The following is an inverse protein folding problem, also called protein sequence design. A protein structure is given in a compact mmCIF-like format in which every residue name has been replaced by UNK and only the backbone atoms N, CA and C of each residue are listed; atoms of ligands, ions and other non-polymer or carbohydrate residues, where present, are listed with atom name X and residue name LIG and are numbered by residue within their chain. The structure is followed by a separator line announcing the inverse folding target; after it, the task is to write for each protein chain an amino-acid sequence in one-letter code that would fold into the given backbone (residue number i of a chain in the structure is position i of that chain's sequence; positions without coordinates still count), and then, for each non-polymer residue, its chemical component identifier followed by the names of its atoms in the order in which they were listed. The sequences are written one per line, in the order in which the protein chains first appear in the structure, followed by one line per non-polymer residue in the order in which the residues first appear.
data_IF_454295732046
#
_entry.id   IF_454295732046
#
_cell.length_a   1.000
_cell.length_b   1.000
_cell.length_c   1.000
_cell.angle_alpha   90.00
_cell.angle_beta   90.00
_cell.angle_gamma   90.00
#
_symmetry.space_group_name_H-M   'P 1'
#
loop_
_entity.id
_entity.type
_entity.pdbx_description
1 polymer ?
#
# COMPACT_ATOMS: atom_id res chain seq x y z
N UNK A 1 -27.09 27.14 31.92
CA UNK A 1 -26.25 26.59 32.05
C UNK A 1 -25.34 27.79 31.34
N UNK A 2 -24.44 28.77 32.52
CA UNK A 2 -24.40 30.05 32.10
C UNK A 2 -23.33 29.92 30.22
N UNK A 3 -23.34 31.29 29.51
CA UNK A 3 -22.84 31.99 28.78
C UNK A 3 -20.99 31.53 29.16
N UNK A 4 -20.36 31.68 29.71
CA UNK A 4 -18.89 31.24 29.63
C UNK A 4 -18.89 29.60 29.63
N UNK A 5 -19.58 28.99 30.04
CA UNK A 5 -19.51 27.01 29.90
C UNK A 5 -19.78 27.37 28.51
N UNK A 6 -20.58 27.78 27.80
CA UNK A 6 -20.90 27.41 26.44
C UNK A 6 -19.64 27.79 25.62
N UNK A 7 -19.43 29.29 25.84
CA UNK A 7 -18.15 29.76 25.04
C UNK A 7 -17.07 28.34 25.39
N UNK A 8 -16.22 28.30 26.79
CA UNK A 8 -15.38 27.47 26.65
C UNK A 8 -15.62 25.91 25.75
N UNK A 9 -16.95 25.28 26.09
CA UNK A 9 -17.23 24.43 25.68
C UNK A 9 -17.42 24.39 23.92
N UNK A 10 -17.75 25.26 23.32
CA UNK A 10 -17.56 25.38 21.66
C UNK A 10 -15.59 25.74 21.22
N UNK A 11 -15.17 26.26 22.57
CA UNK A 11 -13.70 26.53 21.93
C UNK A 11 -12.75 25.04 21.99
N UNK A 12 -13.33 24.05 23.44
CA UNK A 12 -13.07 22.81 23.24
C UNK A 12 -12.97 21.80 21.96
N UNK A 13 -14.69 21.86 21.50
CA UNK A 13 -14.58 21.19 20.30
C UNK A 13 -13.99 21.79 19.48
N UNK A 14 -13.90 22.96 18.65
CA UNK A 14 -13.17 23.66 17.68
C UNK A 14 -11.53 22.76 17.57
N UNK A 15 -11.09 23.07 19.39
CA UNK A 15 -9.75 22.63 19.53
C UNK A 15 -9.90 20.95 18.92
N UNK A 16 -10.82 20.54 19.14
CA UNK A 16 -10.55 18.42 18.80
C UNK A 16 -10.91 18.53 17.59
N UNK A 17 -11.62 19.25 16.69
CA UNK A 17 -12.22 19.08 15.18
C UNK A 17 -10.68 18.92 14.54
N UNK A 18 -10.00 20.80 15.04
CA UNK A 18 -8.45 20.90 14.69
C UNK A 18 -7.41 19.62 14.59
N UNK A 19 -7.41 19.51 15.72
CA UNK A 19 -6.72 18.21 15.97
C UNK A 19 -6.87 16.95 15.62
N UNK A 20 -8.40 16.63 15.33
CA UNK A 20 -8.56 15.37 14.53
C UNK A 20 -8.74 15.68 12.85
N UNK A 21 -9.14 16.61 12.43
CA UNK A 21 -8.50 17.31 11.07
C UNK A 21 -7.08 17.05 10.63
N UNK A 22 -6.12 17.60 11.79
CA UNK A 22 -4.98 17.43 11.18
C UNK A 22 -4.29 16.07 11.28
N UNK A 23 -4.66 15.32 12.60
CA UNK A 23 -4.00 13.99 11.99
C UNK A 23 -4.90 13.44 10.99
N UNK A 24 -5.74 13.40 10.17
CA UNK A 24 -6.45 13.14 9.38
C UNK A 24 -4.71 13.42 8.35
N UNK A 25 -5.25 14.54 7.82
CA UNK A 25 -4.01 15.63 6.61
C UNK A 25 -2.60 15.07 6.79
N UNK A 26 -2.19 14.86 8.27
CA UNK A 26 -0.59 14.22 8.35
C UNK A 26 -0.58 12.39 7.72
N UNK A 27 -2.20 11.89 8.32
CA UNK A 27 -2.05 10.71 7.65
C UNK A 27 -1.68 10.40 6.45
N UNK A 28 -3.06 11.23 5.71
CA UNK A 28 -2.83 11.03 4.00
C UNK A 28 -1.87 11.28 3.32
N UNK A 29 -0.43 12.41 4.24
CA UNK A 29 0.71 12.89 3.16
C UNK A 29 1.47 11.55 3.90
N UNK A 30 1.38 11.03 5.09
CA UNK A 30 2.29 9.72 5.13
C UNK A 30 2.00 9.05 4.24
N UNK A 31 0.78 8.23 3.51
CA UNK A 31 0.46 7.38 3.22
C UNK A 31 0.86 7.46 1.55
N UNK A 32 0.37 8.70 1.23
CA UNK A 32 1.19 8.92 -0.08
C UNK A 32 2.41 9.30 -0.65
N UNK A 33 3.47 9.46 0.88
CA UNK A 33 4.63 9.35 0.45
C UNK A 33 5.26 7.99 0.83
N UNK A 34 4.22 7.26 1.23
CA UNK A 34 4.78 5.96 1.53
C UNK A 34 4.29 4.80 -0.30
N UNK A 35 3.15 5.47 -0.41
CA UNK A 35 2.80 4.98 -2.08
C UNK A 35 3.78 5.34 -2.98
N UNK A 36 5.02 6.39 -2.73
CA UNK A 36 5.56 7.05 -4.09
C UNK A 36 6.89 6.89 -3.24
N UNK A 37 6.91 6.26 -2.25
CA UNK A 37 8.69 6.15 -2.25
C UNK A 37 10.05 6.53 -3.05
N UNK A 38 9.20 5.73 -3.66
CA UNK A 38 10.76 5.74 -4.84
C UNK A 38 11.11 7.19 -5.44
N UNK A 39 9.82 8.27 -5.83
CA UNK A 39 10.40 9.68 -5.95
C UNK A 39 10.90 10.28 -4.56
N UNK A 40 10.98 10.00 -3.41
CA UNK A 40 11.55 10.87 -1.84
C UNK A 40 12.66 9.75 -1.34
N UNK A 41 13.33 8.88 -2.19
CA UNK A 41 14.48 7.82 -2.31
C UNK A 41 15.40 8.69 -2.32
N UNK A 42 16.60 8.97 -1.96
CA UNK A 42 17.84 9.88 -2.33
C UNK A 42 18.74 8.32 -2.53
N UNK A 43 19.14 8.26 -4.01
CA UNK A 43 20.50 7.52 -4.56
C UNK A 43 21.34 7.89 -4.75
N UNK A 44 22.55 7.50 -4.31
CA UNK A 44 24.00 7.76 -4.42
C UNK A 44 24.70 6.86 -5.91
N UNK A 45 24.11 6.17 -6.87
CA UNK A 45 24.80 5.76 -7.75
C UNK A 45 23.88 5.52 -8.77
N UNK A 46 24.03 4.84 -10.06
CA UNK A 46 23.76 4.73 -11.10
C UNK A 46 22.44 3.23 -11.10
N UNK A 47 22.96 2.52 -10.39
CA UNK A 47 22.45 0.95 -10.07
C UNK A 47 21.60 1.24 -9.06
N UNK A 48 21.55 1.97 -7.79
CA UNK A 48 20.74 2.32 -6.45
C UNK A 48 19.43 3.08 -7.18
N UNK A 49 19.78 4.52 -8.61
CA UNK A 49 18.73 4.65 -8.74
C UNK A 49 18.14 4.02 -10.06
N UNK A 50 18.70 3.33 -10.77
CA UNK A 50 18.08 2.32 -11.77
C UNK A 50 16.78 1.27 -10.91
N UNK A 51 17.43 0.72 -9.88
CA UNK A 51 16.89 -0.38 -8.82
C UNK A 51 15.70 -0.09 -7.86
N UNK A 52 15.97 1.23 -7.40
CA UNK A 52 14.78 1.42 -6.83
C UNK A 52 13.48 2.83 -7.50
N UNK A 53 13.98 3.25 -9.12
CA UNK A 53 12.82 3.17 -9.87
C UNK A 53 11.65 2.27 -10.12
N UNK A 54 10.62 2.64 -10.48
CA UNK A 54 9.41 1.45 -11.11
C UNK A 54 10.08 0.71 -12.28
N UNK A 55 9.88 -0.15 -12.70
CA UNK A 55 10.02 -1.04 -14.07
C UNK A 55 9.38 -0.39 -15.07
N UNK A 56 9.49 -1.23 -16.34
CA UNK A 56 8.57 -0.43 -17.56
C UNK A 56 7.58 -1.12 -17.45
N UNK A 57 7.12 -2.11 -17.19
CA UNK A 57 6.23 -3.08 -17.18
C UNK A 57 4.30 -1.71 -16.41
N UNK A 58 3.40 -1.88 -17.09
CA UNK A 58 1.98 -1.33 -16.86
C UNK A 58 1.84 -2.70 -15.42
N UNK A 59 1.12 -2.64 -14.53
CA UNK A 59 0.47 -3.31 -13.08
C UNK A 59 -0.64 -3.30 -13.19
N UNK A 60 -1.22 -4.86 -13.23
CA UNK A 60 -2.49 -5.63 -12.53
C UNK A 60 -2.70 -6.13 -11.40
N UNK A 61 -3.43 -5.63 -10.83
CA UNK A 61 -3.71 -6.44 -9.75
C UNK A 61 -5.70 -7.30 -9.95
N UNK A 62 -5.33 -8.67 -9.01
CA UNK A 62 -6.08 -9.64 -8.75
C UNK A 62 -6.50 -9.95 -7.17
N UNK A 63 -7.52 -9.97 -6.58
CA UNK A 63 -7.88 -10.59 -5.65
C UNK A 63 -8.39 -12.39 -5.90
N UNK A 64 -7.98 -12.97 -5.58
CA UNK A 64 -8.25 -14.74 -5.93
C UNK A 64 -8.32 -15.44 -4.45
N UNK A 65 -9.56 -15.97 -4.16
CA UNK A 65 -10.26 -16.68 -3.07
C UNK A 65 -9.50 -18.27 -3.69
N UNK A 66 -9.36 -18.92 -2.26
CA UNK A 66 -9.19 -20.35 -2.61
C UNK A 66 -10.06 -21.05 -2.63
N UNK A 67 -10.56 -21.85 -2.94
CA UNK A 67 -12.12 -22.88 -2.88
C UNK A 67 -12.10 -23.06 -1.32
N UNK A 68 -13.46 -23.05 -1.28
CA UNK A 68 -14.48 -23.19 0.06
C UNK A 68 -13.86 -22.31 1.42
N UNK A 69 -13.55 -21.30 1.35
CA UNK A 69 -12.63 -20.91 2.09
C UNK A 69 -12.33 -19.26 2.36
N UNK A 70 -13.83 -18.23 2.75
CA UNK A 70 -13.56 -17.20 2.47
C UNK A 70 -12.35 -16.07 3.35
N UNK A 71 -11.90 -17.03 4.08
CA UNK A 71 -10.48 -16.43 4.82
C UNK A 71 -9.30 -16.58 4.13
N UNK A 72 -9.43 -17.30 3.11
CA UNK A 72 -7.86 -17.36 2.29
C UNK A 72 -8.00 -16.69 0.94
N UNK A 73 -7.92 -15.83 1.45
CA UNK A 73 -7.45 -14.18 0.07
C UNK A 73 -6.42 -13.67 -0.02
N UNK A 74 -5.91 -13.97 -1.38
CA UNK A 74 -4.51 -13.61 -2.00
C UNK A 74 -4.68 -12.55 -2.34
N UNK A 75 -3.21 -11.32 -3.01
CA UNK A 75 -3.43 -10.17 -3.44
C UNK A 75 -2.54 -10.90 -4.44
N UNK A 76 -2.44 -10.84 -6.21
CA UNK A 76 -1.70 -11.08 -6.98
C UNK A 76 -1.24 -9.80 -7.55
N UNK A 77 -0.29 -8.72 -8.13
CA UNK A 77 0.43 -8.20 -8.52
C UNK A 77 1.19 -8.65 -9.84
N UNK A 78 1.19 -8.10 -11.08
CA UNK A 78 1.59 -8.80 -11.80
C UNK A 78 1.88 -7.84 -13.55
N UNK A 79 2.74 -8.13 -14.01
CA UNK A 79 2.55 -7.20 -15.52
C UNK A 79 1.23 -7.36 -16.18
N UNK A 80 0.78 -6.25 -16.95
CA UNK A 80 -0.55 -6.17 -17.06
C UNK A 80 -0.31 -7.05 -18.24
N UNK A 81 0.62 -6.95 -19.10
CA UNK A 81 0.81 -7.57 -20.76
C UNK A 81 0.74 -9.53 -20.86
N UNK A 82 0.78 -9.99 -18.90
CA UNK A 82 0.26 -11.36 -18.98
C UNK A 82 -1.06 -11.98 -19.43
N UNK A 83 -2.09 -10.70 -18.93
CA UNK A 83 -3.06 -11.46 -19.75
C UNK A 83 -3.59 -11.84 -21.20
N UNK A 84 -2.55 -11.24 -22.15
CA UNK A 84 -2.71 -10.98 -23.38
C UNK A 84 -1.62 -11.89 -24.21
N UNK A 85 -0.32 -12.50 -23.35
CA UNK A 85 0.40 -13.21 -24.09
C UNK A 85 0.78 -14.76 -23.50
N UNK A 86 1.53 -15.45 -24.06
CA UNK A 86 2.37 -16.33 -23.75
C UNK A 86 3.62 -16.30 -22.90
N UNK A 87 4.10 -15.24 -22.74
CA UNK A 87 5.25 -15.26 -21.69
C UNK A 87 5.38 -16.07 -20.45
N UNK A 88 6.54 -16.33 -20.04
CA UNK A 88 6.15 -16.43 -18.64
C UNK A 88 7.11 -15.09 -18.02
N UNK A 89 6.58 -15.44 -16.61
CA UNK A 89 7.18 -14.15 -15.55
C UNK A 89 7.60 -15.16 -14.51
N UNK A 90 9.05 -14.72 -13.35
CA UNK A 90 9.17 -15.14 -12.54
C UNK A 90 8.10 -15.20 -11.26
N UNK A 91 7.78 -15.62 -10.62
CA UNK A 91 6.76 -15.71 -9.38
C UNK A 91 7.86 -15.26 -7.74
N UNK A 92 7.36 -14.22 -7.23
CA UNK A 92 7.13 -13.81 -5.94
C UNK A 92 6.05 -14.66 -4.94
N UNK A 93 6.65 -15.04 -4.14
CA UNK A 93 5.53 -15.54 -2.65
C UNK A 93 5.83 -14.66 -1.97
N UNK A 94 5.14 -13.61 -1.34
CA UNK A 94 5.88 -13.03 0.03
C UNK A 94 5.22 -14.06 1.13
N UNK A 95 5.41 -13.87 2.36
CA UNK A 95 5.45 -14.39 3.71
C UNK A 95 5.31 -13.13 4.50
N UNK A 96 3.80 -12.42 4.60
CA UNK A 96 3.52 -11.46 5.62
C UNK A 96 4.10 -11.56 7.15
N UNK A 97 4.06 -10.82 7.47
CA UNK A 97 4.80 -10.86 9.13
C UNK A 97 3.08 -11.29 10.27
N UNK A 98 2.97 -11.65 11.39
CA UNK A 98 1.98 -11.97 12.03
C UNK A 98 1.24 -10.91 12.30
N UNK A 99 -0.19 -10.94 11.87
CA UNK A 99 -1.19 -9.66 11.77
C UNK A 99 -0.60 -9.00 11.01
N UNK A 100 -0.20 -9.04 9.50
CA UNK A 100 -0.03 -8.00 8.61
C UNK A 100 -0.82 -8.51 7.28
N UNK A 101 -0.95 -8.03 6.20
CA UNK A 101 -1.70 -8.23 5.08
C UNK A 101 -1.30 -7.93 4.15
N UNK A 102 -1.13 -8.63 2.86
CA UNK A 102 -0.47 -8.37 2.02
C UNK A 102 -0.46 -7.11 1.42
N UNK A 103 -1.81 -5.91 1.44
CA UNK A 103 -1.55 -5.41 0.56
C UNK A 103 -1.24 -3.96 1.88
N UNK A 104 -0.60 -4.16 2.93
CA UNK A 104 0.21 -3.32 3.42
C UNK A 104 1.54 -3.10 3.06
N UNK A 105 2.21 -4.10 2.07
CA UNK A 105 3.29 -4.20 1.24
C UNK A 105 3.07 -3.64 -0.44
N UNK A 106 1.57 -2.88 -0.45
CA UNK A 106 1.25 -2.71 -1.94
C UNK A 106 2.31 -2.09 -2.93
N UNK A 107 3.54 -1.29 -2.68
CA UNK A 107 4.07 -0.29 -2.84
C UNK A 107 5.60 -1.21 -3.60
N UNK A 108 5.52 -2.54 -2.74
CA UNK A 108 6.74 -3.56 -2.88
C UNK A 108 6.31 -4.41 -3.99
N UNK A 109 5.15 -4.63 -3.81
CA UNK A 109 4.40 -5.73 -4.68
C UNK A 109 4.37 -5.24 -6.13
N UNK A 110 3.73 -3.74 -5.88
CA UNK A 110 4.06 -3.00 -7.36
C UNK A 110 5.57 -2.50 -7.92
N UNK A 111 6.65 -2.64 -6.83
CA UNK A 111 7.80 -2.24 -7.53
C UNK A 111 7.74 -4.02 -8.36
N UNK A 112 7.68 -4.73 -7.80
CA UNK A 112 8.50 -6.15 -8.57
C UNK A 112 7.62 -6.09 -9.41
N UNK A 113 6.07 -6.19 -9.50
CA UNK A 113 5.45 -6.54 -10.67
C UNK A 113 5.94 -5.15 -12.09
N UNK A 114 6.15 -4.11 -11.78
CA UNK A 114 6.83 -3.27 -12.42
C UNK A 114 8.10 -3.62 -13.32
N UNK A 115 9.31 -4.57 -12.59
CA UNK A 115 10.12 -5.58 -13.26
C UNK A 115 10.14 -6.70 -13.76
N UNK A 116 9.03 -6.92 -14.03
CA UNK A 116 7.97 -8.53 -14.78
C UNK A 116 8.28 -9.41 -14.01
N UNK A 117 8.11 -9.39 -12.37
CA UNK A 117 7.41 -10.35 -11.37
C UNK A 117 5.85 -10.65 -11.53
N UNK A 118 5.56 -11.75 -11.03
CA UNK A 118 4.47 -11.63 -10.59
C UNK A 118 4.16 -12.19 -8.70
N UNK A 119 3.81 -11.77 -8.39
CA UNK A 119 3.88 -11.10 -6.80
C UNK A 119 2.53 -11.47 -6.12
N UNK A 120 2.48 -12.69 -5.15
CA UNK A 120 1.60 -12.92 -4.93
C UNK A 120 1.68 -13.03 -3.06
N UNK A 121 0.86 -12.51 -2.81
CA UNK A 121 0.97 -12.59 -0.71
C UNK A 121 -0.45 -12.55 -0.14
N UNK A 122 -0.25 -12.84 0.77
CA UNK A 122 -2.08 -13.23 1.74
C UNK A 122 -2.44 -12.01 2.53
N UNK A 123 -3.96 -12.18 2.34
CA UNK A 123 -4.59 -11.08 3.05
C UNK A 123 -5.00 -11.50 4.02
N UNK A 124 -4.76 -12.54 4.78
CA UNK A 124 -5.41 -12.92 5.56
C UNK A 124 -4.29 -12.19 7.08
N UNK A 125 -4.60 -11.71 8.09
CA UNK A 125 -4.48 -10.99 9.39
C UNK A 125 -3.53 -12.03 10.23
N UNK A 126 -4.32 -13.31 10.00
CA UNK A 126 -3.86 -14.66 10.88
C UNK A 126 -2.80 -15.46 10.39
N UNK A 127 -2.69 -15.32 9.35
CA UNK A 127 -1.70 -16.45 8.91
C UNK A 127 -0.27 -16.54 9.64
#
# INVERSE_FOLDING_TARGET
MGKTIKIILLIILICMVLLVGGCFVILGIMNHRNDNYWKYTETKGEIETKYTALGTYEVSTVEWKADGKAWQKYEVWYPSELKEGNDTYPLVIMANGTGVKASQYREVFRHLASWGFIVVGNENENS
#
